data_IF_680375612246
#
_entry.id   IF_680375612246
#
_cell.length_a   1.000
_cell.length_b   1.000
_cell.length_c   1.000
_cell.angle_alpha   90.00
_cell.angle_beta   90.00
_cell.angle_gamma   90.00
#
_symmetry.space_group_name_H-M   'P 1'
#
loop_
_entity.id
_entity.type
_entity.pdbx_description
1 polymer ?
#
# COMPACT_ATOMS: atom_id res chain seq x y z
N UNK A 1 5.15 10.38 -15.65
CA UNK A 1 4.52 11.16 -14.95
C UNK A 1 4.71 11.82 -13.74
N UNK A 2 4.83 13.06 -13.23
CA UNK A 2 5.80 13.70 -12.35
C UNK A 2 5.84 13.23 -10.64
N UNK A 3 4.47 12.65 -10.68
CA UNK A 3 4.21 12.01 -9.65
C UNK A 3 5.24 10.98 -9.29
N UNK A 4 5.69 9.70 -10.17
CA UNK A 4 6.31 8.74 -10.33
C UNK A 4 7.67 9.38 -9.95
N UNK A 5 7.88 10.34 -10.87
CA UNK A 5 9.71 10.84 -10.99
C UNK A 5 9.89 11.28 -9.30
N UNK A 6 8.73 12.12 -8.96
CA UNK A 6 9.08 12.44 -7.41
C UNK A 6 9.29 11.51 -6.05
N UNK A 7 8.65 10.22 -6.37
CA UNK A 7 9.03 9.01 -5.95
C UNK A 7 10.45 8.16 -6.10
N UNK A 8 10.89 8.49 -7.32
CA UNK A 8 11.99 8.06 -7.71
C UNK A 8 12.86 8.45 -7.45
N UNK A 9 13.03 10.11 -7.14
CA UNK A 9 13.83 10.96 -6.58
C UNK A 9 14.32 10.72 -5.40
N UNK A 10 12.82 10.77 -4.14
CA UNK A 10 13.26 10.44 -2.99
C UNK A 10 13.63 9.34 -2.57
N UNK A 11 13.21 8.20 -3.12
CA UNK A 11 13.81 6.32 -3.76
C UNK A 11 16.03 6.92 -3.79
N UNK A 12 16.31 7.92 -4.97
CA UNK A 12 17.87 7.83 -5.31
C UNK A 12 17.78 8.70 -4.17
N UNK A 13 17.78 9.90 -3.55
CA UNK A 13 18.01 10.68 -2.04
C UNK A 13 17.86 9.61 -0.71
N UNK A 14 17.61 8.46 -1.05
CA UNK A 14 17.27 7.62 0.46
C UNK A 14 16.25 8.23 1.26
N UNK A 15 15.57 9.68 1.15
CA UNK A 15 14.67 10.67 1.60
C UNK A 15 13.50 9.97 1.82
N UNK A 16 13.11 8.57 3.08
CA UNK A 16 11.64 8.06 2.67
C UNK A 16 10.69 8.66 3.49
N UNK A 17 11.41 9.46 4.43
CA UNK A 17 10.63 10.65 5.54
C UNK A 17 9.68 11.54 4.16
N UNK A 18 10.29 12.48 3.68
CA UNK A 18 9.65 13.11 2.80
C UNK A 18 9.01 12.60 1.45
N UNK A 19 9.18 11.41 1.11
CA UNK A 19 8.64 10.65 0.14
C UNK A 19 7.05 10.44 0.93
N UNK A 20 7.43 9.73 2.33
CA UNK A 20 5.80 9.75 2.76
C UNK A 20 4.83 10.69 2.85
N UNK A 21 5.47 12.20 3.61
CA UNK A 21 4.91 13.27 3.30
C UNK A 21 4.29 14.00 1.76
N UNK A 22 5.35 14.02 0.86
CA UNK A 22 4.52 13.47 -0.26
C UNK A 22 3.48 13.22 -1.14
N UNK A 23 3.62 11.90 -0.58
CA UNK A 23 2.58 10.77 -1.20
C UNK A 23 1.46 11.23 -0.38
N UNK A 24 1.37 12.00 1.17
CA UNK A 24 0.49 12.19 1.53
C UNK A 24 -0.25 13.28 0.65
N UNK A 25 0.41 14.38 0.55
CA UNK A 25 -0.12 16.19 0.06
C UNK A 25 -0.53 15.56 -1.16
N UNK A 26 0.67 15.00 -2.26
CA UNK A 26 -0.29 14.47 -3.64
C UNK A 26 -1.24 13.33 -3.30
N UNK A 27 -2.08 12.93 -2.66
CA UNK A 27 -2.91 11.94 -2.45
C UNK A 27 -4.16 13.27 -2.13
N UNK A 28 -4.06 14.06 -0.98
CA UNK A 28 -4.91 14.84 -0.76
C UNK A 28 -5.69 16.53 -1.57
N UNK A 29 -4.30 16.51 -2.80
CA UNK A 29 -4.60 17.43 -3.27
C UNK A 29 -5.21 17.11 -4.64
N UNK A 30 -6.45 18.05 -4.58
CA UNK A 30 -8.20 17.43 -5.49
C UNK A 30 -7.41 18.36 -7.14
N UNK A 31 -7.23 17.93 -8.49
CA UNK A 31 -6.66 17.60 -9.20
C UNK A 31 -6.07 17.09 -9.81
N UNK A 32 -5.36 15.66 -8.85
CA UNK A 32 -4.58 15.24 -9.46
C UNK A 32 -5.47 13.68 -10.49
N UNK A 33 -4.78 13.55 -11.23
CA UNK A 33 -5.76 12.30 -12.19
C UNK A 33 -5.77 10.81 -11.55
N UNK A 34 -6.44 10.38 -11.62
CA UNK A 34 -6.70 9.32 -10.96
C UNK A 34 -5.85 8.39 -11.51
N UNK A 35 -5.32 7.88 -12.76
CA UNK A 35 -4.31 7.01 -13.12
C UNK A 35 -3.16 7.44 -12.27
N UNK A 36 -2.76 8.36 -12.28
CA UNK A 36 -1.68 9.10 -11.77
C UNK A 36 -1.48 9.14 -10.52
N UNK A 37 -2.01 8.86 -9.80
CA UNK A 37 -2.42 8.21 -8.44
C UNK A 37 -1.90 6.99 -8.31
N UNK A 38 -3.19 6.04 -9.32
CA UNK A 38 -2.54 4.63 -9.15
C UNK A 38 -1.22 4.53 -9.55
N UNK A 39 -0.68 4.77 -10.57
CA UNK A 39 0.92 4.68 -11.15
C UNK A 39 1.71 5.20 -10.03
N UNK A 40 1.59 5.89 -9.09
CA UNK A 40 1.99 6.43 -7.89
C UNK A 40 2.26 5.36 -6.68
N UNK A 41 1.02 4.76 -6.36
CA UNK A 41 0.71 4.01 -5.64
C UNK A 41 1.81 2.66 -5.51
N UNK A 42 1.23 2.50 -7.23
CA UNK A 42 2.18 0.98 -7.63
C UNK A 42 3.91 1.07 -7.64
N UNK A 43 4.38 2.50 -7.92
CA UNK A 43 5.76 2.24 -8.10
C UNK A 43 6.14 2.86 -6.84
N UNK A 44 5.91 3.53 -5.81
CA UNK A 44 5.99 3.14 -4.21
C UNK A 44 5.91 1.73 -3.52
N UNK A 45 4.85 0.72 -4.08
CA UNK A 45 4.66 -0.22 -3.94
C UNK A 45 5.94 -1.58 -4.40
N UNK A 46 6.33 -1.17 -5.20
CA UNK A 46 7.77 -2.14 -6.39
C UNK A 46 8.89 -1.24 -4.80
N UNK A 47 8.96 0.09 -4.91
CA UNK A 47 9.92 0.22 -3.69
C UNK A 47 10.18 -0.19 -2.29
N UNK A 48 8.99 -0.22 -1.80
CA UNK A 48 8.73 -1.15 -0.43
C UNK A 48 9.03 -2.53 -0.66
N UNK A 49 9.27 -3.24 -1.75
CA UNK A 49 10.40 -4.48 -1.66
C UNK A 49 12.34 -4.19 -1.61
N UNK A 50 12.53 -2.81 -2.17
CA UNK A 50 13.93 -2.41 -2.48
C UNK A 50 14.51 -1.67 -1.18
N UNK A 51 13.54 -1.39 0.03
CA UNK A 51 13.77 -0.96 1.40
C UNK A 51 14.68 -2.30 2.22
N UNK A 52 15.75 -1.39 2.43
CA UNK A 52 16.74 -2.18 3.13
C UNK A 52 16.39 -2.51 4.84
N UNK A 53 15.34 -1.59 5.02
CA UNK A 53 15.31 -0.93 6.56
C UNK A 53 13.97 -1.68 6.83
N UNK A 54 13.20 -2.42 7.75
CA UNK A 54 12.07 -3.06 8.37
C UNK A 54 11.52 -1.62 8.66
N UNK A 55 11.91 -1.05 10.10
CA UNK A 55 11.10 0.21 10.05
C UNK A 55 10.84 0.76 8.95
N UNK A 56 11.49 1.65 8.18
CA UNK A 56 11.00 2.33 6.90
C UNK A 56 9.91 1.72 5.76
N UNK A 57 9.85 0.39 5.84
CA UNK A 57 9.14 -0.44 5.37
C UNK A 57 7.62 -0.46 5.90
N UNK A 58 8.09 -0.77 7.03
CA UNK A 58 6.10 -0.56 7.62
C UNK A 58 5.84 1.07 7.68
N UNK A 59 6.60 2.00 7.74
CA UNK A 59 5.61 3.57 7.98
C UNK A 59 5.50 3.72 6.54
N UNK A 60 5.96 3.17 5.89
CA UNK A 60 5.49 3.32 4.12
C UNK A 60 4.45 2.51 3.38
N UNK A 61 4.10 1.13 4.44
CA UNK A 61 2.79 0.59 4.10
C UNK A 61 1.81 1.05 4.76
N UNK A 62 2.13 1.57 6.29
CA UNK A 62 1.27 2.41 6.52
C UNK A 62 0.55 3.75 6.10
N UNK A 63 1.49 4.52 5.53
CA UNK A 63 1.52 5.89 5.01
C UNK A 63 0.53 5.35 3.03
N UNK A 64 0.88 4.39 2.94
CA UNK A 64 0.21 3.68 1.30
C UNK A 64 -0.81 3.39 2.04
N UNK A 65 -1.57 2.90 2.86
CA UNK A 65 -2.68 1.99 3.67
C UNK A 65 -3.51 3.17 3.81
N UNK A 66 -3.47 4.45 4.69
CA UNK A 66 -4.35 5.33 4.64
C UNK A 66 -4.10 6.04 3.47
N UNK A 67 -3.41 5.84 2.66
CA UNK A 67 -3.91 7.04 1.18
C UNK A 67 -4.35 5.92 0.69
N UNK A 68 -4.80 5.21 0.60
CA UNK A 68 -5.64 4.05 -0.33
C UNK A 68 -7.04 3.67 0.21
N UNK A 69 -7.04 4.01 1.47
CA UNK A 69 -8.35 3.95 2.20
C UNK A 69 -9.46 4.88 1.41
N UNK A 70 -10.33 4.29 1.34
CA UNK A 70 -12.05 5.09 1.03
C UNK A 70 -11.63 5.84 -0.49
N UNK A 71 -10.72 4.81 -1.32
CA UNK A 71 -10.46 5.16 -3.00
C UNK A 71 -10.88 3.77 -3.65
N UNK A 72 -11.99 3.98 -4.43
CA UNK A 72 -12.22 2.92 -5.12
C UNK A 72 -11.28 2.69 -6.32
N UNK A 73 -10.46 3.38 -6.72
CA UNK A 73 -9.76 3.00 -8.15
C UNK A 73 -8.65 2.37 -7.63
N UNK A 74 -8.04 2.39 -6.27
CA UNK A 74 -6.96 2.26 -5.50
C UNK A 74 -7.12 0.44 -4.54
N UNK A 75 -8.38 0.34 -4.66
CA UNK A 75 -9.15 -0.76 -3.54
C UNK A 75 -7.97 -2.24 -3.46
N UNK A 76 -7.45 -2.66 -4.93
CA UNK A 76 -6.82 -3.73 -4.92
C UNK A 76 -5.52 -3.50 -4.73
N UNK A 77 -4.86 -2.85 -4.77
CA UNK A 77 -3.31 -2.22 -4.29
C UNK A 77 -3.36 -2.05 -2.59
N UNK A 78 -4.75 -1.34 -2.10
CA UNK A 78 -5.04 -1.45 -0.49
C UNK A 78 -4.84 -2.91 -0.15
N UNK A 79 -5.99 -3.91 -0.85
CA UNK A 79 -5.73 -5.10 -0.87
C UNK A 79 -3.94 -5.80 -0.45
N UNK A 80 -3.46 -5.60 -1.64
CA UNK A 80 -2.23 -6.15 -1.74
C UNK A 80 -1.05 -5.30 -0.54
N UNK A 81 -1.55 -4.43 0.54
CA UNK A 81 -0.55 -3.23 0.26
C UNK A 81 -0.88 -4.22 2.34
N UNK A 82 -2.18 -3.88 2.27
CA UNK A 82 -2.76 -4.74 3.89
C UNK A 82 -2.00 -6.48 3.87
N UNK A 83 -2.11 -7.15 3.09
CA UNK A 83 -1.66 -8.91 2.92
C UNK A 83 -0.17 -8.27 3.39
N UNK A 84 0.58 -7.70 2.54
CA UNK A 84 1.72 -7.45 3.42
C UNK A 84 2.46 -6.86 4.40
N UNK A 85 1.29 -6.15 5.09
CA UNK A 85 1.63 -5.62 6.58
C UNK A 85 1.58 -7.04 7.37
N UNK A 86 0.05 -7.68 7.34
CA UNK A 86 0.12 -8.79 7.83
C UNK A 86 1.01 -9.72 7.85
N UNK A 87 1.78 -10.15 6.61
CA UNK A 87 3.15 -11.27 7.04
C UNK A 87 3.96 -10.64 7.41
N UNK A 88 4.12 -9.12 7.48
CA UNK A 88 5.56 -8.68 8.25
C UNK A 88 5.08 -8.51 9.92
N UNK A 89 3.52 -8.52 10.41
CA UNK A 89 3.65 -8.19 11.48
C UNK A 89 3.57 -10.00 11.88
N UNK A 90 3.22 -10.91 11.17
CA UNK A 90 3.52 -12.65 11.72
C UNK A 90 4.80 -12.82 12.09
N UNK A 91 6.01 -12.40 11.05
CA UNK A 91 7.39 -12.40 11.14
C UNK A 91 7.72 -11.59 12.49
N UNK A 92 6.93 -10.22 13.12
CA UNK A 92 7.03 -10.19 14.69
C UNK A 92 6.25 -10.24 15.99
N UNK A 93 5.85 -11.68 15.57
CA UNK A 93 5.08 -12.34 16.40
C UNK A 93 3.95 -11.80 16.86
N UNK A 94 3.60 -10.56 16.26
CA UNK A 94 2.23 -9.69 16.41
C UNK A 94 0.97 -10.25 15.20
N UNK A 95 0.62 -10.89 15.81
CA UNK A 95 -0.47 -12.65 15.38
C UNK A 95 -1.64 -11.98 15.14
N UNK A 96 -1.75 -10.97 16.43
CA UNK A 96 -3.22 -10.56 16.72
C UNK A 96 -3.28 -9.37 15.76
N UNK A 97 -2.54 -8.81 15.61
CA UNK A 97 -2.57 -7.04 14.77
C UNK A 97 -2.54 -7.66 13.40
N UNK A 98 -1.98 -8.78 12.98
CA UNK A 98 -2.06 -9.32 11.86
C UNK A 98 -3.76 -9.59 10.88
N UNK A 99 -4.10 -10.39 12.23
CA UNK A 99 -5.31 -11.01 12.01
C UNK A 99 -6.16 -10.04 12.12
N UNK A 100 -6.11 -9.12 12.89
CA UNK A 100 -7.04 -7.95 13.19
C UNK A 100 -7.34 -6.87 11.88
N UNK A 101 -6.25 -6.95 11.29
CA UNK A 101 -6.02 -6.16 10.03
C UNK A 101 -6.67 -6.81 8.66
N UNK A 102 -6.39 -8.27 9.12
CA UNK A 102 -6.87 -9.10 7.61
C UNK A 102 -8.08 -8.78 7.83
N UNK A 103 -8.84 -9.63 8.72
CA UNK A 103 -10.59 -9.50 8.88
C UNK A 103 -10.98 -8.05 8.57
N UNK A 104 -10.59 -7.13 8.62
CA UNK A 104 -11.34 -5.59 8.70
C UNK A 104 -10.91 -5.92 6.73
N UNK A 105 -10.24 -6.72 6.38
CA UNK A 105 -10.14 -6.69 4.72
C UNK A 105 -10.98 -7.71 4.44
N UNK A 106 -11.91 -6.47 3.85
CA UNK A 106 -13.71 -7.28 3.29
C UNK A 106 -13.66 -7.54 1.89
N UNK A 107 -13.04 -8.88 1.51
CA UNK A 107 -12.44 -9.30 0.37
C UNK A 107 -14.25 -9.05 -0.79
N UNK A 108 -15.46 -9.27 0.03
CA UNK A 108 -16.56 -9.03 -0.68
C UNK A 108 -16.56 -7.50 -1.45
N UNK A 109 -15.84 -6.56 -0.85
CA UNK A 109 -15.79 -5.07 -1.41
C UNK A 109 -14.56 -4.93 -2.64
N UNK A 110 -13.91 -6.07 -2.83
CA UNK A 110 -13.09 -5.82 -3.81
C UNK A 110 -14.06 -6.70 -5.64
N UNK A 111 -14.35 -5.77 -6.01
CA UNK A 111 -15.81 -6.35 -7.06
C UNK A 111 -14.32 -6.23 -8.41
N UNK A 112 -13.69 -5.67 -8.34
CA UNK A 112 -12.12 -5.36 -9.50
C UNK A 112 -11.18 -6.00 -9.86
N UNK A 113 -11.26 -6.95 -8.40
CA UNK A 113 -10.05 -7.69 -8.34
C UNK A 113 -10.07 -9.10 -9.02
N UNK A 114 -8.98 -9.68 -9.64
CA UNK A 114 -9.14 -11.07 -10.22
C UNK A 114 -9.51 -12.25 -9.49
N UNK A 115 -10.63 -12.92 -10.26
CA UNK A 115 -10.50 -14.29 -9.25
C UNK A 115 -9.88 -15.03 -8.81
N UNK A 116 -8.72 -15.44 -9.38
CA UNK A 116 -7.68 -16.14 -9.02
C UNK A 116 -6.93 -15.78 -7.29
N UNK A 117 -6.78 -14.02 -7.25
CA UNK A 117 -6.37 -13.00 -6.47
C UNK A 117 -7.31 -13.03 -5.48
N UNK A 118 -8.97 -13.07 -5.84
CA UNK A 118 -9.88 -13.28 -4.68
C UNK A 118 -9.72 -15.05 -4.32
N UNK A 119 -9.70 -15.31 -4.88
CA UNK A 119 -9.55 -17.05 -3.61
C UNK A 119 -8.58 -17.15 -3.15
N UNK A 120 -7.64 -16.74 -3.34
CA UNK A 120 -6.06 -17.00 -2.68
C UNK A 120 -6.57 -15.77 -1.51
N UNK A 121 -6.88 -14.60 -1.17
CA UNK A 121 -7.31 -13.72 -0.29
C UNK A 121 -8.73 -14.42 0.54
N UNK A 122 -9.36 -15.30 0.15
CA UNK A 122 -10.22 -15.94 0.33
C UNK A 122 -9.99 -17.41 1.33
N UNK A 123 -8.87 -18.04 0.83
CA UNK A 123 -8.27 -18.86 1.58
C UNK A 123 -7.17 -18.56 2.80
N UNK A 124 -6.85 -17.42 2.41
CA UNK A 124 -5.60 -17.06 3.56
C UNK A 124 -6.57 -16.37 4.81
N UNK A 125 -8.19 -16.19 4.53
CA UNK A 125 -8.87 -15.45 5.53
C UNK A 125 -9.46 -16.40 6.52
N UNK A 126 -9.61 -18.30 6.19
CA UNK A 126 -9.90 -19.21 6.50
C UNK A 126 -8.69 -20.47 7.61
#
# INVERSE_FOLDING_TARGET
CVLVAIVKYCYQAKQWEKMNEHIIILSRRRSQLKQAITKMVQEAYELVEKTPDVDTKLKLIETLRTVTTGKIFVENEHARLTKKLADVYESQDKTKEAAEILQELQVETYGTMDRREKLEFLLEQM
#
